data_IF_167912977400
#
_entry.id   IF_167912977400
#
_cell.length_a   1.000
_cell.length_b   1.000
_cell.length_c   1.000
_cell.angle_alpha   90.00
_cell.angle_beta   90.00
_cell.angle_gamma   90.00
#
_symmetry.space_group_name_H-M   'P 1'
#
loop_
_entity.id
_entity.type
_entity.pdbx_description
1 polymer ?
#
# COMPACT_ATOMS: atom_id res chain seq x y z
N UNK A 1 -30.01 -63.18 -24.66
CA UNK A 1 -29.99 -61.75 -24.17
C UNK A 1 -29.51 -61.90 -22.53
N UNK A 2 -27.94 -61.16 -22.27
CA UNK A 2 -27.65 -61.05 -21.67
C UNK A 2 -27.33 -59.46 -21.67
N UNK A 3 -27.14 -58.54 -19.80
CA UNK A 3 -27.57 -56.96 -20.46
C UNK A 3 -26.04 -56.39 -20.45
N UNK A 4 -26.19 -54.70 -20.88
CA UNK A 4 -25.81 -53.79 -21.35
C UNK A 4 -24.97 -53.53 -20.32
N UNK A 5 -23.61 -53.72 -20.35
CA UNK A 5 -22.37 -52.81 -19.35
C UNK A 5 -22.69 -51.37 -19.93
N UNK A 6 -22.71 -50.90 -18.66
CA UNK A 6 -22.62 -49.40 -18.33
C UNK A 6 -21.38 -49.23 -17.03
N UNK A 7 -20.15 -48.36 -17.79
CA UNK A 7 -19.39 -48.62 -16.97
C UNK A 7 -19.48 -46.53 -16.50
N UNK A 8 -19.80 -46.89 -15.35
CA UNK A 8 -19.98 -45.26 -14.77
C UNK A 8 -18.30 -45.06 -14.47
N UNK A 9 -18.19 -43.91 -15.35
CA UNK A 9 -16.57 -43.10 -14.53
C UNK A 9 -17.66 -42.07 -13.84
N UNK A 10 -17.50 -42.08 -12.40
CA UNK A 10 -17.28 -41.21 -11.55
C UNK A 10 -16.28 -40.48 -11.75
N UNK A 11 -16.25 -39.21 -12.26
CA UNK A 11 -15.23 -38.45 -12.35
C UNK A 11 -15.24 -37.24 -11.06
N UNK A 12 -13.95 -37.24 -10.62
CA UNK A 12 -13.61 -36.54 -8.87
C UNK A 12 -14.13 -34.90 -9.51
N UNK A 13 -15.74 -34.72 -8.87
CA UNK A 13 -16.40 -33.43 -8.74
C UNK A 13 -15.00 -32.48 -8.17
N UNK A 14 -13.93 -32.32 -8.94
CA UNK A 14 -12.78 -31.23 -8.29
C UNK A 14 -13.19 -29.94 -7.62
N UNK A 15 -13.63 -29.71 -6.50
CA UNK A 15 -14.17 -28.98 -5.69
C UNK A 15 -13.16 -28.00 -5.43
N UNK A 16 -13.23 -26.72 -6.50
CA UNK A 16 -12.54 -26.00 -6.92
C UNK A 16 -12.25 -24.74 -5.25
N UNK A 17 -11.36 -24.86 -4.48
CA UNK A 17 -11.15 -24.43 -2.93
C UNK A 17 -11.31 -22.95 -3.29
N UNK A 18 -12.37 -22.25 -3.34
CA UNK A 18 -12.97 -20.65 -3.36
C UNK A 18 -13.70 -20.54 -2.37
N UNK A 19 -14.16 -19.57 -1.37
CA UNK A 19 -12.69 -18.39 -0.65
C UNK A 19 -12.35 -19.03 0.47
N UNK A 20 -11.16 -18.73 0.84
CA UNK A 20 -10.72 -18.30 2.10
C UNK A 20 -11.14 -16.83 2.72
N UNK A 21 -12.40 -16.02 2.38
CA UNK A 21 -12.62 -14.91 3.18
C UNK A 21 -11.99 -14.98 4.93
N UNK A 22 -10.36 -14.63 4.24
CA UNK A 22 -9.31 -14.59 5.60
C UNK A 22 -9.06 -12.97 5.86
N UNK A 23 -9.71 -12.19 6.39
CA UNK A 23 -8.67 -10.55 6.30
C UNK A 23 -7.10 -10.30 5.96
N UNK A 24 -6.59 -9.50 5.08
CA UNK A 24 -5.55 -9.48 4.64
C UNK A 24 -5.37 -7.66 4.52
N UNK A 25 -5.20 -7.43 5.62
CA UNK A 25 -4.51 -5.93 6.01
C UNK A 25 -2.69 -6.49 5.67
N UNK A 26 -2.58 -7.45 5.39
CA UNK A 26 -1.19 -8.15 4.80
C UNK A 26 -0.72 -7.65 3.16
N UNK A 27 -2.07 -7.13 2.54
CA UNK A 27 -2.34 -6.76 1.02
C UNK A 27 -2.09 -5.31 1.34
N UNK A 28 -2.03 -4.42 2.45
CA UNK A 28 -2.63 -3.20 2.73
C UNK A 28 -1.08 -2.06 2.42
N UNK A 29 -0.42 -2.72 2.58
CA UNK A 29 1.05 -2.18 2.78
C UNK A 29 2.08 -3.45 2.56
N UNK A 30 2.92 -2.77 1.97
CA UNK A 30 4.14 -3.15 0.85
C UNK A 30 5.70 -2.70 0.85
N UNK A 31 6.77 -3.55 0.81
CA UNK A 31 8.26 -2.23 0.68
C UNK A 31 8.94 -2.80 -0.58
N UNK A 32 9.40 -2.29 -1.64
CA UNK A 32 9.50 -3.04 -2.85
C UNK A 32 10.71 -2.06 -3.46
N UNK A 33 11.73 -3.07 -3.61
CA UNK A 33 13.25 -2.10 -4.41
C UNK A 33 12.77 -2.09 -5.70
N UNK A 34 12.55 -0.28 -6.21
CA UNK A 34 12.72 0.09 -7.55
C UNK A 34 14.22 0.54 -8.22
N UNK A 35 13.69 1.12 -9.58
CA UNK A 35 14.86 2.00 -9.90
C UNK A 35 15.63 3.33 -9.35
N UNK A 36 14.03 3.77 -8.66
CA UNK A 36 14.42 5.37 -7.72
C UNK A 36 14.75 5.07 -6.51
N UNK A 37 14.90 3.76 -6.14
CA UNK A 37 15.31 3.10 -4.31
C UNK A 37 14.39 2.28 -3.48
N UNK A 38 14.18 2.85 -2.49
CA UNK A 38 12.93 1.39 -1.72
C UNK A 38 11.88 2.15 -2.11
N UNK A 39 10.63 1.66 -2.01
CA UNK A 39 9.64 2.36 -2.31
C UNK A 39 8.88 1.31 -1.15
N UNK A 40 7.97 2.16 0.00
CA UNK A 40 7.24 1.72 0.95
C UNK A 40 5.80 2.29 0.91
N UNK A 41 4.74 1.06 0.00
CA UNK A 41 4.05 1.71 -0.40
C UNK A 41 2.74 1.00 1.06
N UNK A 42 1.39 2.06 0.85
CA UNK A 42 0.18 1.89 1.57
C UNK A 42 -0.76 2.64 1.11
N UNK A 43 -2.10 1.12 1.08
CA UNK A 43 -3.29 1.74 0.57
C UNK A 43 -3.85 2.79 1.24
N UNK A 44 -4.62 3.68 0.76
CA UNK A 44 -5.05 4.81 1.44
C UNK A 44 -6.34 4.66 2.39
N UNK A 45 -6.81 3.20 2.69
CA UNK A 45 -7.74 2.97 3.78
C UNK A 45 -6.61 2.39 5.17
N UNK A 46 -5.49 2.49 5.17
CA UNK A 46 -5.32 2.11 6.08
C UNK A 46 -5.12 3.49 6.97
N UNK A 47 -4.10 4.46 6.07
CA UNK A 47 -4.11 5.79 6.57
C UNK A 47 -5.36 7.14 6.93
N UNK A 48 -6.38 6.92 5.84
CA UNK A 48 -7.25 7.62 5.89
C UNK A 48 -8.51 7.57 5.89
N UNK A 49 -9.97 7.78 6.18
CA UNK A 49 -11.19 7.46 5.67
C UNK A 49 -11.51 8.43 4.25
N UNK A 50 -12.55 7.88 4.27
CA UNK A 50 -12.95 7.92 2.14
C UNK A 50 -13.13 9.66 2.78
N UNK A 51 -12.56 10.24 1.45
CA UNK A 51 -12.20 11.75 1.36
C UNK A 51 -12.05 12.51 2.23
N UNK A 52 -11.14 12.16 2.73
CA UNK A 52 -10.29 12.92 4.01
C UNK A 52 -8.88 12.72 3.60
N UNK A 53 -8.27 13.66 4.59
CA UNK A 53 -6.63 13.27 4.26
C UNK A 53 -6.17 13.42 6.01
N UNK A 54 -7.30 13.32 6.91
CA UNK A 54 -6.49 13.45 8.38
C UNK A 54 -5.81 11.78 8.69
N UNK A 55 -5.21 11.81 9.50
CA UNK A 55 -4.39 10.46 9.67
C UNK A 55 -5.49 9.94 10.85
N UNK A 56 -5.50 8.65 10.43
CA UNK A 56 -6.58 7.45 11.73
C UNK A 56 -5.39 7.49 12.62
N UNK A 57 -5.70 7.10 13.61
CA UNK A 57 -5.59 6.76 15.15
C UNK A 57 -4.52 5.72 14.94
N UNK A 58 -5.43 4.29 14.17
CA UNK A 58 -5.02 3.26 13.51
C UNK A 58 -3.48 2.89 13.23
N UNK A 59 -3.23 4.09 12.22
CA UNK A 59 -2.27 4.25 11.30
C UNK A 59 -1.09 4.73 11.86
N UNK A 60 -1.36 5.30 13.19
CA UNK A 60 -0.10 5.73 13.84
C UNK A 60 1.16 4.85 14.23
N UNK A 61 0.97 3.72 14.72
CA UNK A 61 2.05 2.83 14.50
C UNK A 61 2.88 2.56 13.13
N UNK A 62 2.18 2.79 12.10
CA UNK A 62 3.11 2.22 11.00
C UNK A 62 3.74 3.68 10.75
N UNK A 63 3.27 4.58 11.21
CA UNK A 63 3.74 5.71 10.27
C UNK A 63 5.26 6.09 11.85
N UNK A 64 5.01 5.75 13.32
CA UNK A 64 6.08 5.57 13.92
C UNK A 64 7.24 4.19 13.12
N UNK A 65 6.96 3.27 12.85
CA UNK A 65 7.96 2.56 12.19
C UNK A 65 8.50 3.19 10.85
N UNK A 66 7.38 3.89 10.34
CA UNK A 66 8.46 4.27 9.29
C UNK A 66 9.41 5.21 9.09
N UNK A 67 8.98 6.07 10.62
CA UNK A 67 9.76 7.56 11.01
C UNK A 67 10.97 6.77 11.58
N UNK A 68 11.18 5.53 12.07
CA UNK A 68 12.37 4.87 12.97
C UNK A 68 12.95 4.07 11.57
N UNK A 69 12.25 3.53 10.52
CA UNK A 69 13.39 3.12 9.52
C UNK A 69 14.24 4.91 9.08
N UNK A 70 13.14 5.65 8.68
CA UNK A 70 13.95 6.90 8.14
C UNK A 70 14.51 7.49 8.82
N UNK A 71 14.77 7.64 10.76
CA UNK A 71 15.58 7.77 11.00
C UNK A 71 16.99 7.43 11.65
N UNK A 72 17.03 5.85 11.39
CA UNK A 72 18.11 4.88 12.31
C UNK A 72 18.55 4.08 10.62
N UNK A 73 17.65 3.97 9.81
CA UNK A 73 18.50 3.03 8.76
C UNK A 73 18.27 4.09 7.34
N UNK A 74 17.91 5.24 7.09
CA UNK A 74 18.49 5.74 5.80
C UNK A 74 19.15 7.61 6.10
N UNK A 75 19.83 7.66 5.50
CA UNK A 75 19.82 9.73 5.46
C UNK A 75 19.61 9.82 4.25
N UNK A 76 19.05 8.72 3.11
CA UNK A 76 18.57 9.34 2.02
C UNK A 76 17.08 10.63 1.96
N UNK A 77 17.63 12.02 0.85
CA UNK A 77 16.25 12.03 0.54
C UNK A 77 14.58 11.09 0.24
N UNK A 78 13.45 11.52 0.99
CA UNK A 78 12.20 11.21 0.84
C UNK A 78 11.57 11.82 -0.03
N UNK A 79 10.75 11.02 -0.75
CA UNK A 79 9.65 11.71 -1.69
C UNK A 79 8.49 10.91 -1.00
N UNK A 80 7.21 11.76 -0.86
CA UNK A 80 5.94 11.54 -0.29
C UNK A 80 5.29 11.51 -1.71
N UNK A 81 4.37 10.51 -2.34
CA UNK A 81 3.52 10.43 -3.70
C UNK A 81 1.92 10.05 -3.27
N UNK A 82 0.87 10.99 -3.26
CA UNK A 82 -0.22 10.84 -3.04
C UNK A 82 -1.05 10.15 -4.65
N UNK A 83 -1.78 9.31 -4.84
CA UNK A 83 -2.50 8.82 -5.72
C UNK A 83 -3.91 8.21 -5.09
N UNK A 84 -5.16 8.77 -6.55
CA UNK A 84 -6.39 8.35 -6.17
C UNK A 84 -6.57 7.39 -7.63
N UNK A 85 -7.67 6.78 -7.33
CA UNK A 85 -8.10 6.13 -8.64
C UNK A 85 -9.04 7.32 -9.46
N UNK A 86 -10.02 6.78 -10.24
CA UNK A 86 -10.29 7.47 -11.11
C UNK A 86 -11.53 8.29 -11.03
N UNK A 87 -12.39 7.88 -9.62
CA UNK A 87 -13.87 8.25 -9.37
C UNK A 87 -13.73 9.39 -8.47
N UNK A 88 -14.66 10.59 -9.38
CA UNK A 88 -15.04 11.93 -8.78
C UNK A 88 -13.73 12.88 -9.69
N UNK A 89 -13.94 13.87 -9.76
CA UNK A 89 -13.76 15.30 -10.49
C UNK A 89 -11.61 14.98 -10.45
N UNK A 90 -11.30 15.25 -11.87
CA UNK A 90 -9.72 15.40 -12.01
C UNK A 90 -8.84 16.02 -10.86
N UNK A 91 -9.60 17.32 -11.05
CA UNK A 91 -9.44 18.65 -9.99
C UNK A 91 -9.32 18.40 -8.03
N UNK A 92 -10.61 17.45 -8.14
CA UNK A 92 -10.78 17.15 -6.60
C UNK A 92 -9.61 16.08 -6.13
N UNK A 93 -9.45 14.75 -6.93
CA UNK A 93 -8.62 13.73 -6.58
C UNK A 93 -7.71 14.40 -6.74
N UNK A 94 -6.85 15.33 -7.65
CA UNK A 94 -5.61 16.08 -7.32
C UNK A 94 -5.56 16.99 -6.19
N UNK A 95 -5.95 17.64 -5.63
CA UNK A 95 -6.17 18.42 -4.66
C UNK A 95 -5.75 17.26 -3.02
N UNK A 96 -6.75 16.38 -3.31
CA UNK A 96 -7.08 15.29 -2.20
C UNK A 96 -5.64 14.69 -1.93
N UNK A 97 -4.63 14.14 -3.29
CA UNK A 97 -3.40 13.51 -3.46
C UNK A 97 -2.40 14.03 -2.79
N UNK A 98 -3.02 15.61 -3.12
CA UNK A 98 -1.57 16.28 -2.78
C UNK A 98 -1.81 16.93 -1.19
N UNK A 99 -3.22 17.09 -0.36
CA UNK A 99 -3.18 17.20 0.92
C UNK A 99 -2.79 15.81 1.20
N UNK A 100 -3.13 14.24 1.23
CA UNK A 100 -2.81 13.21 1.41
C UNK A 100 -1.00 12.83 1.83
N UNK A 101 -0.45 13.25 1.00
CA UNK A 101 0.82 13.39 0.48
C UNK A 101 1.11 14.32 2.24
N UNK A 102 1.18 15.18 1.97
CA UNK A 102 1.65 16.40 2.76
C UNK A 102 0.90 16.34 3.96
N UNK A 103 -0.06 15.37 4.63
CA UNK A 103 -0.28 15.21 5.80
C UNK A 103 0.52 13.98 6.16
N UNK A 104 1.09 13.09 5.49
CA UNK A 104 2.26 12.36 5.70
C UNK A 104 3.13 12.64 5.92
N UNK A 105 3.68 13.70 5.44
CA UNK A 105 5.26 14.06 5.20
C UNK A 105 4.88 14.75 7.00
N UNK A 106 3.95 15.74 7.04
CA UNK A 106 4.21 16.39 8.51
C UNK A 106 4.12 15.09 9.57
N UNK A 107 2.96 14.53 9.89
CA UNK A 107 3.08 13.40 10.56
C UNK A 107 4.36 12.88 10.78
N UNK A 108 5.40 12.60 9.68
CA UNK A 108 6.83 12.01 9.58
C UNK A 108 7.56 13.22 10.10
N UNK A 109 7.62 14.39 10.02
CA UNK A 109 8.33 15.54 10.34
C UNK A 109 8.26 15.95 12.22
N UNK A 110 6.99 15.38 12.81
CA UNK A 110 6.36 15.68 14.01
C UNK A 110 7.00 14.60 14.38
N UNK A 111 7.87 13.42 14.04
CA UNK A 111 8.08 12.35 14.22
C UNK A 111 9.81 11.93 14.52
N UNK A 112 10.21 13.24 14.09
CA UNK A 112 11.69 13.70 14.09
C UNK A 112 12.32 13.54 12.70
N UNK A 113 11.57 13.29 11.30
CA UNK A 113 12.12 12.84 10.64
C UNK A 113 12.50 14.79 10.07
N UNK A 114 14.08 14.98 9.68
CA UNK A 114 14.52 16.09 9.24
C UNK A 114 13.38 16.59 7.56
N UNK A 115 13.13 17.82 8.21
CA UNK A 115 12.50 18.75 6.86
C UNK A 115 13.24 18.88 5.58
N UNK A 116 14.52 18.95 5.76
CA UNK A 116 15.23 18.93 5.06
C UNK A 116 14.86 17.97 4.08
N UNK A 117 14.83 16.68 4.58
CA UNK A 117 15.01 15.57 3.37
C UNK A 117 13.92 14.90 2.69
N UNK A 118 12.39 15.15 3.03
CA UNK A 118 11.21 14.91 2.68
C UNK A 118 10.45 15.83 1.63
N UNK A 119 10.06 15.39 0.93
CA UNK A 119 9.41 16.27 0.21
C UNK A 119 8.06 15.48 -0.35
N UNK A 120 6.70 16.08 -0.68
CA UNK A 120 5.10 15.70 -0.74
C UNK A 120 4.70 15.94 -2.17
N UNK A 121 4.33 15.35 -2.93
CA UNK A 121 3.86 15.46 -4.15
C UNK A 121 2.04 14.44 -4.20
N UNK A 122 0.95 15.22 -5.01
CA UNK A 122 0.17 14.68 -5.10
C UNK A 122 -0.21 14.62 -7.23
N UNK A 123 -0.55 13.05 -7.06
CA UNK A 123 -0.73 13.05 -8.81
C UNK A 123 -2.14 12.64 -9.19
N UNK A 124 -3.03 13.11 -8.52
CA UNK A 124 -4.21 12.34 -8.66
C UNK A 124 -4.03 11.17 -8.98
N UNK A 125 -5.17 10.74 -10.10
CA UNK A 125 -5.59 9.64 -10.46
C UNK A 125 -4.88 9.66 -12.02
N UNK A 126 -3.40 10.16 -12.57
CA UNK A 126 -2.33 10.24 -13.35
C UNK A 126 -1.66 9.63 -13.36
N UNK A 127 -1.33 8.91 -12.60
CA UNK A 127 -0.21 7.17 -12.32
C UNK A 127 -0.34 6.13 -12.12
N UNK A 128 -2.05 5.63 -13.14
CA UNK A 128 -2.74 4.48 -12.00
C UNK A 128 -1.40 3.25 -12.21
N UNK A 129 -1.48 2.33 -11.37
CA UNK A 129 -1.04 1.16 -11.00
C UNK A 129 -1.61 -0.66 -11.78
N UNK A 130 -3.00 -0.02 -11.68
CA UNK A 130 -3.97 -0.60 -12.31
C UNK A 130 -5.48 -0.32 -12.73
N UNK A 131 -5.66 -1.42 -13.78
CA UNK A 131 -7.43 -0.98 -14.67
C UNK A 131 -8.06 -0.47 -13.60
N UNK A 132 -8.98 0.80 -13.88
CA UNK A 132 -9.73 0.91 -12.82
C UNK A 132 -11.22 0.84 -13.21
N UNK A 133 -10.90 -0.32 -13.87
CA UNK A 133 -12.16 -0.90 -14.21
C UNK A 133 -13.21 -1.63 -12.97
N UNK A 134 -12.04 -2.04 -12.61
CA UNK A 134 -12.71 -3.22 -11.32
C UNK A 134 -11.88 -1.95 -9.83
N UNK A 135 -12.94 -2.69 -8.71
CA UNK A 135 -12.58 -1.92 -7.55
C UNK A 135 -11.66 -2.33 -6.79
N UNK A 136 -11.07 -3.87 -7.19
CA UNK A 136 -9.99 -4.12 -6.69
C UNK A 136 -8.28 -3.39 -7.40
N UNK A 137 -8.54 -3.29 -8.83
CA UNK A 137 -7.60 -2.08 -9.49
C UNK A 137 -7.77 -0.59 -8.98
N UNK A 138 -8.92 0.38 -9.11
CA UNK A 138 -9.37 0.84 -8.23
C UNK A 138 -8.56 1.19 -6.79
N UNK A 139 -9.00 -0.04 -5.96
CA UNK A 139 -8.23 -0.12 -4.41
C UNK A 139 -6.77 0.68 -4.66
N UNK A 140 -5.93 -0.40 -5.62
CA UNK A 140 -4.70 -0.32 -6.16
C UNK A 140 -3.95 1.12 -6.23
N UNK A 141 -5.13 1.74 -6.97
CA UNK A 141 -5.06 2.91 -7.14
C UNK A 141 -4.37 4.15 -6.43
N UNK A 142 -5.41 4.12 -5.71
CA UNK A 142 -5.91 4.49 -3.99
C UNK A 142 -4.83 4.30 -2.99
N UNK A 143 -3.20 4.96 -3.36
CA UNK A 143 -2.18 4.51 -2.51
C UNK A 143 -1.19 5.74 -2.24
N UNK A 144 -0.49 5.58 -1.21
CA UNK A 144 0.70 6.64 -0.76
C UNK A 144 1.49 5.83 -0.83
N UNK A 145 2.36 6.12 -1.59
CA UNK A 145 4.36 6.09 -1.76
C UNK A 145 5.15 6.55 -1.32
N UNK A 146 5.85 6.46 -0.03
CA UNK A 146 6.85 6.50 0.92
C UNK A 146 8.46 6.17 0.17
N UNK A 147 8.86 7.35 -0.36
CA UNK A 147 9.95 6.53 -1.47
C UNK A 147 11.57 7.39 -1.12
N UNK A 148 12.41 6.35 -0.68
CA UNK A 148 13.36 6.11 -0.13
C UNK A 148 14.85 6.41 -1.52
N UNK A 149 14.79 7.51 -1.34
CA UNK A 149 15.83 8.22 -2.96
C UNK A 149 17.45 7.04 -2.94
N UNK A 150 17.73 6.64 -3.92
CA UNK A 150 18.58 5.70 -4.23
C UNK A 150 18.90 4.70 -2.77
N UNK A 151 18.18 4.69 -2.09
CA UNK A 151 18.42 3.52 -1.20
C UNK A 151 18.21 2.04 -1.54
N UNK A 152 18.81 0.98 -0.77
CA UNK A 152 18.80 0.02 -1.24
C UNK A 152 17.80 -1.05 0.00
N UNK A 153 17.23 -1.92 -0.48
CA UNK A 153 16.36 -2.82 0.57
C UNK A 153 17.66 -3.51 1.50
N UNK A 154 18.43 -3.64 1.04
CA UNK A 154 19.59 -4.05 2.10
C UNK A 154 20.20 -3.15 3.62
N UNK A 155 20.11 -2.12 2.95
CA UNK A 155 20.35 -1.43 3.78
C UNK A 155 19.09 -1.06 5.07
N UNK A 156 17.64 -1.43 4.93
CA UNK A 156 16.47 -1.21 5.08
C UNK A 156 15.87 -2.95 5.58
N UNK A 157 16.44 -3.25 6.79
CA UNK A 157 16.42 -4.85 7.13
C UNK A 157 14.71 -5.14 7.02
N UNK A 158 14.29 -5.62 5.35
CA UNK A 158 13.58 -5.95 5.22
C UNK A 158 12.39 -7.11 6.25
N UNK A 159 12.89 -8.05 6.79
CA UNK A 159 12.48 -9.14 7.50
C UNK A 159 12.37 -8.08 9.14
N UNK A 160 12.54 -7.22 9.45
CA UNK A 160 11.96 -6.36 10.91
C UNK A 160 10.84 -5.88 10.59
N UNK A 161 10.90 -5.25 8.96
CA UNK A 161 9.66 -4.45 8.93
C UNK A 161 8.63 -5.57 8.32
N UNK A 162 8.69 -6.57 7.75
CA UNK A 162 7.55 -7.67 7.44
C UNK A 162 7.17 -8.06 9.01
N UNK A 163 8.01 -8.43 10.24
CA UNK A 163 7.57 -8.79 11.05
C UNK A 163 6.54 -7.82 11.46
N UNK A 164 7.17 -6.42 11.35
CA UNK A 164 6.48 -5.74 12.23
C UNK A 164 5.09 -5.36 12.15
N UNK A 165 4.61 -5.56 10.40
CA UNK A 165 3.55 -5.43 9.78
C UNK A 165 2.44 -6.82 9.91
N UNK A 166 3.09 -7.94 10.18
CA UNK A 166 2.41 -9.10 10.87
C UNK A 166 2.21 -8.61 12.64
N UNK A 167 2.45 -8.08 13.02
CA UNK A 167 2.10 -7.55 14.38
C UNK A 167 0.86 -6.74 14.34
N UNK A 168 1.21 -5.65 13.22
CA UNK A 168 0.08 -4.55 13.47
C UNK A 168 -1.16 -5.13 12.55
N UNK A 169 -1.37 -6.46 12.27
CA UNK A 169 -2.49 -6.72 11.74
C UNK A 169 -3.55 -8.03 12.10
N UNK A 170 -2.56 -8.15 13.30
CA UNK A 170 -3.22 -9.82 14.03
C UNK A 170 -3.91 -9.38 15.62
#
# INVERSE_FOLDING_TARGET
>A
MPPLRILLLAMPLLLCACATTGKNAQNDISMTQTDRGVVIQSSDRILFDTGKADIKPTAKPFLDQVATILNTKSKSSVVIEGHTDNVGKAEMNQALSELRALTVMEELIERGVDKGRIKASGFGMTRPVAVNDTEAGRQLNRRTEIILLGEKEENIKRNGFDAFLRGLFN
#
